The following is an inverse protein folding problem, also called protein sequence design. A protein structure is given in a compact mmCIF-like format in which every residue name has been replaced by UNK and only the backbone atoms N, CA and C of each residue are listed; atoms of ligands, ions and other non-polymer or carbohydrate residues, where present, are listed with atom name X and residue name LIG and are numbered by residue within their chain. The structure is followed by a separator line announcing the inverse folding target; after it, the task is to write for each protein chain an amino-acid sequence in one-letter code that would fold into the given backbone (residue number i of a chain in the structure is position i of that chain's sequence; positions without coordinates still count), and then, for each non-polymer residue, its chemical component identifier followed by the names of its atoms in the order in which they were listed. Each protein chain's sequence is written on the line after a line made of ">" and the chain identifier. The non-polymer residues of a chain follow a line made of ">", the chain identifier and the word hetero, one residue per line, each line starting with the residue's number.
data_IF_976007545134
#
_entry.id   IF_976007545134
#
_cell.length_a   1.000
_cell.length_b   1.000
_cell.length_c   1.000
_cell.angle_alpha   90.00
_cell.angle_beta   90.00
_cell.angle_gamma   90.00
#
_symmetry.space_group_name_H-M   'P 1'
#
loop_
_entity.id
_entity.type
_entity.pdbx_description
1 polymer ?
#
# COMPACT_ATOMS: atom_id res chain seq x y z
N UNK A 1 -8.67 0.09 -38.36
CA UNK A 1 -7.32 0.20 -38.65
C UNK A 1 -6.49 -1.08 -37.88
N UNK A 2 -5.56 -1.81 -38.66
CA UNK A 2 -5.26 -3.18 -38.20
C UNK A 2 -3.85 -2.92 -37.75
N UNK A 3 -3.71 -2.92 -35.94
CA UNK A 3 -2.33 -2.45 -36.01
C UNK A 3 -1.04 -3.60 -36.12
N UNK A 4 -0.18 -2.98 -36.80
CA UNK A 4 0.86 -3.23 -37.45
C UNK A 4 1.09 -4.02 -35.78
N UNK A 5 1.94 -5.63 -36.30
CA UNK A 5 2.41 -6.37 -35.10
C UNK A 5 4.38 -5.84 -34.99
N UNK A 6 4.38 -4.99 -33.92
CA UNK A 6 5.88 -4.86 -33.95
C UNK A 6 6.32 -6.48 -33.48
N UNK A 7 7.66 -6.58 -33.70
CA UNK A 7 8.55 -7.93 -34.17
C UNK A 7 9.18 -8.19 -32.64
N UNK A 8 8.91 -7.24 -31.34
CA UNK A 8 9.49 -7.51 -30.24
C UNK A 8 7.93 -7.21 -29.27
N UNK A 9 8.34 -8.50 -28.17
CA UNK A 9 7.33 -8.47 -27.12
C UNK A 9 7.86 -8.30 -25.96
N UNK A 10 7.39 -6.80 -25.20
CA UNK A 10 7.10 -6.57 -23.71
C UNK A 10 7.03 -7.19 -22.78
N UNK A 11 8.10 -7.82 -22.51
CA UNK A 11 7.81 -8.96 -21.10
C UNK A 11 6.84 -8.00 -19.85
N UNK A 12 6.38 -8.70 -19.20
CA UNK A 12 5.32 -8.13 -18.25
C UNK A 12 6.05 -7.72 -16.92
N UNK A 13 5.38 -6.38 -16.07
CA UNK A 13 6.25 -5.77 -15.36
C UNK A 13 5.55 -6.47 -13.92
N UNK A 14 6.49 -6.60 -13.30
CA UNK A 14 5.56 -7.33 -12.03
C UNK A 14 6.36 -5.97 -10.96
N UNK A 15 5.15 -5.04 -10.78
CA UNK A 15 5.26 -4.23 -9.39
C UNK A 15 5.05 -4.65 -8.55
N UNK A 16 5.05 -4.69 -7.30
CA UNK A 16 4.43 -5.46 -5.95
C UNK A 16 3.19 -4.17 -5.53
N UNK A 17 1.86 -4.77 -5.38
CA UNK A 17 1.37 -3.58 -5.52
C UNK A 17 0.53 -3.03 -4.04
N UNK A 18 1.37 -4.06 -3.27
CA UNK A 18 0.58 -3.31 -1.61
C UNK A 18 2.50 -3.87 -0.38
N UNK A 19 3.66 -2.86 -0.65
CA UNK A 19 4.96 -3.73 0.06
C UNK A 19 4.58 -3.96 2.06
N UNK A 20 3.27 -4.27 2.41
CA UNK A 20 3.26 -4.36 3.51
C UNK A 20 2.21 -5.09 4.03
N UNK A 21 1.97 -6.25 3.48
CA UNK A 21 0.29 -7.02 3.57
C UNK A 21 -0.95 -7.23 4.19
N UNK A 22 -0.02 -7.36 5.79
CA UNK A 22 -0.75 -7.25 6.63
C UNK A 22 -0.85 -6.11 7.63
N UNK A 23 -0.33 -4.86 7.30
CA UNK A 23 -0.70 -3.60 7.41
C UNK A 23 -2.43 -3.03 6.47
N UNK A 24 -2.90 -2.52 7.60
CA UNK A 24 -4.16 -1.52 7.23
C UNK A 24 -3.52 0.11 7.19
N UNK A 25 -3.96 0.14 5.76
CA UNK A 25 -3.84 2.07 6.06
C UNK A 25 -5.06 2.26 4.85
N UNK A 26 -6.07 2.88 5.38
CA UNK A 26 -7.61 3.03 4.20
C UNK A 26 -7.12 4.52 3.50
N UNK A 27 -6.73 4.45 2.55
CA UNK A 27 -6.27 6.44 1.81
C UNK A 27 -7.43 6.97 1.37
N UNK A 28 -8.63 6.55 1.25
CA UNK A 28 -9.58 7.29 1.73
C UNK A 28 -9.92 8.02 3.10
N UNK A 29 -9.22 7.66 3.95
CA UNK A 29 -9.93 8.76 5.29
C UNK A 29 -8.37 9.43 5.43
N UNK A 30 -7.78 9.32 4.56
CA UNK A 30 -6.56 10.47 4.23
C UNK A 30 -6.82 10.96 3.01
N UNK A 31 -7.88 11.41 2.78
CA UNK A 31 -8.31 12.08 1.58
C UNK A 31 -7.96 13.67 1.40
N UNK A 32 -7.56 14.29 3.09
CA UNK A 32 -7.72 15.66 3.02
C UNK A 32 -5.97 15.59 2.93
N UNK A 33 -4.94 15.05 3.29
CA UNK A 33 -3.44 14.77 3.40
C UNK A 33 -3.32 14.62 1.40
N UNK A 34 -2.22 15.31 1.61
CA UNK A 34 -1.35 15.54 0.29
C UNK A 34 -0.22 14.23 -0.01
N UNK A 35 -0.62 13.25 -0.31
CA UNK A 35 0.19 12.26 -1.07
C UNK A 35 1.66 12.66 -0.75
N UNK A 36 2.52 13.60 -1.03
CA UNK A 36 3.56 13.65 -0.79
C UNK A 36 4.22 14.07 0.85
N UNK A 37 2.86 14.12 1.63
CA UNK A 37 3.23 14.81 2.95
C UNK A 37 3.80 13.26 3.86
N UNK A 38 3.30 12.29 2.84
CA UNK A 38 3.62 10.68 3.60
C UNK A 38 4.92 10.29 2.46
N UNK A 39 4.33 10.07 1.04
CA UNK A 39 5.50 9.24 0.34
C UNK A 39 6.01 10.43 -0.29
N UNK A 40 7.08 11.06 0.29
CA UNK A 40 8.41 11.87 -0.42
C UNK A 40 8.80 10.98 -1.69
N UNK A 41 8.18 10.76 -3.21
CA UNK A 41 9.26 10.49 -4.87
C UNK A 41 9.71 11.06 -4.48
N UNK A 42 9.78 12.66 -4.83
CA UNK A 42 9.99 13.61 -5.65
C UNK A 42 11.87 13.89 -5.81
N UNK A 43 12.10 13.47 -5.21
CA UNK A 43 14.14 12.78 -5.26
C UNK A 43 14.42 11.50 -5.53
N UNK A 44 13.75 10.28 -5.83
CA UNK A 44 13.51 8.81 -6.32
C UNK A 44 13.96 9.15 -7.73
N UNK A 45 15.35 8.30 -7.65
CA UNK A 45 15.46 7.77 -9.64
C UNK A 45 15.40 6.62 -9.27
N UNK A 46 14.80 5.50 -8.55
CA UNK A 46 15.56 4.36 -8.36
C UNK A 46 13.95 3.51 -8.63
N UNK A 47 13.39 2.85 -9.25
CA UNK A 47 12.27 1.87 -8.65
C UNK A 47 11.96 1.12 -7.85
N UNK A 48 13.42 1.12 -7.42
CA UNK A 48 13.33 0.31 -6.02
C UNK A 48 13.60 1.20 -4.47
N UNK A 49 13.41 2.37 -4.59
CA UNK A 49 13.00 3.32 -3.35
C UNK A 49 11.51 3.25 -3.38
N UNK A 50 11.24 2.59 -2.58
CA UNK A 50 9.88 2.55 -1.76
C UNK A 50 9.61 3.73 -1.19
N UNK A 51 8.90 4.86 -1.59
CA UNK A 51 8.93 6.15 -0.43
C UNK A 51 7.72 5.86 0.74
N UNK A 52 8.14 4.74 1.40
CA UNK A 52 7.04 4.19 2.14
C UNK A 52 7.34 5.04 3.78
N UNK A 53 7.07 5.93 4.25
CA UNK A 53 7.09 6.76 5.50
C UNK A 53 7.72 5.75 6.98
N UNK A 54 8.44 6.11 7.78
CA UNK A 54 9.02 5.16 9.01
C UNK A 54 7.27 5.61 9.73
N UNK A 55 7.31 4.84 11.04
CA UNK A 55 5.73 4.70 11.63
C UNK A 55 6.53 6.33 12.26
N UNK A 56 7.23 7.17 12.43
CA UNK A 56 7.05 7.98 12.98
C UNK A 56 5.93 9.21 12.21
N UNK A 57 5.55 9.43 11.00
CA UNK A 57 4.90 10.30 9.99
C UNK A 57 3.53 9.81 10.61
N UNK A 58 3.01 8.84 11.15
CA UNK A 58 1.36 8.36 11.54
C UNK A 58 1.57 8.70 12.94
N UNK A 59 2.37 8.60 13.76
CA UNK A 59 2.21 9.31 15.28
C UNK A 59 1.74 10.71 15.43
N UNK A 60 2.00 11.61 14.24
CA UNK A 60 2.08 12.83 13.93
C UNK A 60 0.53 13.03 14.24
N UNK A 61 0.06 11.97 13.83
CA UNK A 61 -1.83 12.26 13.95
C UNK A 61 -2.86 10.84 14.55
N UNK A 62 -1.89 10.06 14.77
CA UNK A 62 -2.18 8.71 15.25
C UNK A 62 -1.56 8.52 16.43
N UNK A 63 -2.07 9.07 18.49
CA UNK A 63 -1.33 8.53 19.66
C UNK A 63 -2.37 7.64 19.72
N UNK A 64 -1.11 6.87 20.62
CA UNK A 64 -1.87 5.11 21.08
C UNK A 64 -3.08 5.21 21.63
N UNK A 65 -3.47 3.81 22.87
CA UNK A 65 -4.72 3.53 23.25
C UNK A 65 -5.15 4.71 24.11
N UNK A 66 -4.56 5.94 24.90
CA UNK A 66 -4.66 6.94 25.48
C UNK A 66 -4.98 7.94 24.70
N UNK A 67 -6.79 8.45 24.85
CA UNK A 67 -7.28 9.51 23.92
C UNK A 67 -6.51 10.46 24.05
N UNK A 68 -5.67 11.67 23.28
CA UNK A 68 -5.64 12.55 22.95
C UNK A 68 -6.74 13.89 22.47
N UNK A 69 -6.92 15.08 22.74
CA UNK A 69 -8.01 15.73 22.44
C UNK A 69 -8.46 16.21 20.66
N UNK A 70 -6.87 16.15 20.13
CA UNK A 70 -6.75 16.66 18.64
C UNK A 70 -5.85 15.03 17.81
N UNK A 71 -5.87 14.22 18.10
CA UNK A 71 -5.47 13.34 17.89
C UNK A 71 -6.16 11.41 17.52
N UNK A 72 -6.00 10.78 16.57
CA UNK A 72 -6.34 9.83 17.03
C UNK A 72 -6.15 9.12 17.61
N UNK A 73 -7.04 7.97 18.23
CA UNK A 73 -6.25 6.77 19.15
C UNK A 73 -6.15 5.81 17.95
N UNK A 74 -5.29 4.96 18.45
CA UNK A 74 -4.97 4.03 17.70
C UNK A 74 -4.06 2.53 18.52
N UNK A 75 -4.13 1.75 18.37
CA UNK A 75 -3.47 0.45 19.11
C UNK A 75 -2.93 -0.24 18.11
N UNK A 76 -1.72 -1.47 18.04
CA UNK A 76 -0.69 -1.71 17.27
C UNK A 76 -1.40 -2.59 16.43
N UNK A 77 -2.67 -3.35 16.79
CA UNK A 77 -3.21 -3.77 15.43
C UNK A 77 -4.35 -2.91 14.33
N UNK A 78 -4.12 -1.11 14.79
CA UNK A 78 -4.75 -0.74 13.96
C UNK A 78 -4.33 -0.47 12.68
N UNK A 79 -3.14 -0.62 12.63
CA UNK A 79 -2.23 -0.74 11.42
C UNK A 79 -1.68 -1.93 11.59
N UNK A 80 -0.89 -2.82 12.17
CA UNK A 80 -0.64 -4.43 11.96
C UNK A 80 -1.76 -5.71 12.34
N UNK A 81 -2.48 -5.79 11.01
CA UNK A 81 -3.65 -7.48 11.66
C UNK A 81 -2.90 -8.61 11.94
N UNK A 82 -3.48 -9.02 13.10
CA UNK A 82 -3.03 -10.08 13.74
C UNK A 82 -4.41 -10.77 14.08
N UNK A 83 -4.19 -12.40 13.86
CA UNK A 83 -4.72 -13.06 13.38
C UNK A 83 -5.41 -13.45 11.95
N UNK A 84 -5.15 -12.52 11.12
CA UNK A 84 -5.67 -12.86 10.00
C UNK A 84 -4.51 -13.50 9.18
N UNK A 85 -5.24 -15.00 8.19
CA UNK A 85 -4.40 -15.98 7.80
C UNK A 85 -4.77 -16.59 6.42
N UNK A 86 -5.76 -15.96 6.08
CA UNK A 86 -6.44 -16.30 4.58
C UNK A 86 -6.46 -14.89 3.70
N UNK A 87 -5.82 -14.56 2.95
CA UNK A 87 -5.98 -14.19 1.68
C UNK A 87 -6.48 -15.23 0.72
N UNK A 88 -6.97 -15.72 0.13
CA UNK A 88 -7.36 -17.09 -0.77
C UNK A 88 -7.57 -15.61 -2.35
N UNK A 89 -5.94 -16.40 -2.82
CA UNK A 89 -5.79 -15.83 -4.26
C UNK A 89 -7.27 -15.51 -4.84
N UNK A 90 -8.03 -14.76 -5.67
CA UNK A 90 -9.23 -14.65 -6.34
C UNK A 90 -8.87 -14.70 -8.25
N UNK A 91 -8.59 -15.87 -8.03
CA UNK A 91 -8.48 -16.10 -9.22
C UNK A 91 -8.71 -18.02 -9.47
N UNK A 92 -9.87 -18.03 -10.43
CA UNK A 92 -10.81 -19.04 -10.29
C UNK A 92 -9.78 -19.88 -11.25
N UNK A 93 -9.57 -21.00 -10.43
CA UNK A 93 -8.62 -22.54 -11.63
C UNK A 93 -10.21 -22.96 -12.27
N UNK A 94 -9.61 -22.76 -13.40
CA UNK A 94 -10.15 -23.59 -14.70
C UNK A 94 -10.46 -25.23 -13.98
N UNK A 95 -11.74 -25.59 -14.05
CA UNK A 95 -11.59 -27.26 -14.12
C UNK A 95 -11.06 -27.84 -15.21
N UNK A 96 -10.28 -28.98 -15.16
CA UNK A 96 -10.10 -29.72 -16.13
C UNK A 96 -10.52 -30.93 -15.62
N UNK A 97 -11.27 -31.62 -16.72
CA UNK A 97 -11.54 -33.04 -16.37
C UNK A 97 -10.37 -34.44 -17.03
#
# INVERSE_FOLDING_TARGET
>A
PKNKETPWKVAAVHVTEHWLPKSRFPHDKHSTAKCSSCHDVMHSDKSSDIAMPTIAKCRECHVGSKQAQTLVSSTCNTCHSFHDVKAKPTHKAAKAE
#
